data_IF_328505156668
#
_entry.id   IF_328505156668
#
_cell.length_a   1.000
_cell.length_b   1.000
_cell.length_c   1.000
_cell.angle_alpha   90.00
_cell.angle_beta   90.00
_cell.angle_gamma   90.00
#
_symmetry.space_group_name_H-M   'P 1'
#
loop_
_entity.id
_entity.type
_entity.pdbx_description
1 polymer ?
#
# COMPACT_ATOMS: atom_id res chain seq x y z
N UNK A 1 -18.58 -22.68 6.77
CA UNK A 1 -17.22 -23.08 5.61
C UNK A 1 -17.50 -22.59 4.42
N UNK A 2 -18.70 -22.90 3.61
CA UNK A 2 -18.69 -22.58 2.50
C UNK A 2 -18.64 -20.66 2.19
N UNK A 3 -19.06 -19.93 3.15
CA UNK A 3 -18.90 -18.61 3.69
C UNK A 3 -17.81 -18.06 2.85
N UNK A 4 -16.49 -18.29 4.05
CA UNK A 4 -14.96 -18.39 4.27
C UNK A 4 -14.50 -19.02 3.43
N UNK A 5 -14.71 -19.64 2.66
CA UNK A 5 -14.48 -20.62 0.89
C UNK A 5 -14.51 -19.32 -0.09
N UNK A 6 -15.61 -19.08 -0.02
CA UNK A 6 -16.03 -18.11 -0.87
C UNK A 6 -15.40 -16.38 -0.91
N UNK A 7 -15.45 -15.71 0.26
CA UNK A 7 -14.76 -14.73 0.36
C UNK A 7 -12.99 -14.94 0.48
N UNK A 8 -12.34 -15.71 -0.11
CA UNK A 8 -11.03 -16.33 -0.06
C UNK A 8 -10.70 -16.12 -1.64
N UNK A 9 -12.39 -17.00 -2.27
CA UNK A 9 -11.59 -16.78 -3.92
C UNK A 9 -12.05 -15.39 -4.59
N UNK A 10 -13.17 -14.47 -3.34
CA UNK A 10 -13.48 -13.28 -4.25
C UNK A 10 -12.17 -12.26 -3.92
N UNK A 11 -11.48 -12.41 -2.64
CA UNK A 11 -9.85 -12.47 -2.73
C UNK A 11 -9.13 -12.16 -3.38
N UNK A 12 -9.02 -13.40 -3.99
CA UNK A 12 -8.01 -14.18 -4.70
C UNK A 12 -8.64 -13.94 -6.39
N UNK A 13 -9.58 -13.60 -6.85
CA UNK A 13 -9.90 -13.16 -7.83
C UNK A 13 -9.99 -11.55 -7.83
N UNK A 14 -10.06 -10.75 -7.06
CA UNK A 14 -9.90 -9.87 -6.47
C UNK A 14 -7.95 -9.40 -6.88
N UNK A 15 -7.14 -10.18 -6.43
CA UNK A 15 -5.93 -9.90 -6.46
C UNK A 15 -5.53 -9.75 -7.90
N UNK A 16 -6.25 -11.12 -8.38
CA UNK A 16 -5.75 -11.33 -10.13
C UNK A 16 -6.32 -10.31 -10.94
N UNK A 17 -7.30 -9.08 -10.48
CA UNK A 17 -7.68 -8.13 -11.15
C UNK A 17 -6.97 -6.72 -11.22
N UNK A 18 -6.61 -7.08 -9.85
CA UNK A 18 -5.53 -5.97 -9.84
C UNK A 18 -3.67 -5.74 -10.14
N UNK A 19 -3.69 -7.30 -10.32
CA UNK A 19 -2.35 -7.23 -11.48
C UNK A 19 -3.09 -6.98 -12.94
N UNK A 20 -4.21 -7.23 -13.37
CA UNK A 20 -4.81 -6.87 -14.83
C UNK A 20 -4.51 -4.97 -14.88
N UNK A 21 -5.34 -4.41 -13.69
CA UNK A 21 -5.21 -3.06 -13.77
C UNK A 21 -3.71 -2.21 -13.82
N UNK A 22 -2.44 -3.17 -13.23
CA UNK A 22 -1.64 -2.59 -13.14
C UNK A 22 -0.62 -2.84 -14.74
N UNK A 23 -1.18 -3.42 -15.35
CA UNK A 23 -0.60 -4.03 -17.06
C UNK A 23 0.02 -2.82 -17.29
N UNK A 24 -1.24 -1.77 -17.46
CA UNK A 24 -0.80 -0.43 -18.47
C UNK A 24 0.47 0.72 -17.80
N UNK A 25 0.44 0.79 -16.67
CA UNK A 25 1.11 1.32 -15.95
C UNK A 25 3.10 0.31 -15.83
N UNK A 26 3.05 -0.54 -16.09
CA UNK A 26 4.36 -1.64 -16.02
C UNK A 26 5.53 -0.92 -16.88
N UNK A 27 5.25 -0.48 -17.45
CA UNK A 27 6.21 0.33 -18.82
C UNK A 27 6.70 1.62 -18.41
N UNK A 28 5.85 2.81 -17.65
CA UNK A 28 5.52 3.63 -17.30
C UNK A 28 6.10 4.20 -15.97
N UNK A 29 5.65 3.33 -14.71
CA UNK A 29 6.02 3.56 -13.37
C UNK A 29 6.99 3.01 -12.90
N UNK A 30 7.70 3.57 -12.42
CA UNK A 30 8.88 2.72 -11.53
C UNK A 30 8.25 2.16 -10.84
N UNK A 31 8.50 0.74 -10.13
CA UNK A 31 8.32 -0.38 -8.94
C UNK A 31 6.89 -0.77 -9.09
N UNK A 32 6.46 -0.96 -10.45
CA UNK A 32 4.87 -1.22 -10.90
C UNK A 32 5.33 -3.04 -10.96
N UNK A 33 5.83 -3.20 -11.04
CA UNK A 33 6.60 -4.94 -10.94
C UNK A 33 6.74 -5.56 -9.30
N UNK A 34 7.26 -4.58 -8.83
CA UNK A 34 7.22 -5.02 -7.09
C UNK A 34 6.15 -4.86 -6.67
N UNK A 35 5.27 -3.81 -7.03
CA UNK A 35 4.03 -3.86 -6.54
C UNK A 35 3.37 -5.09 -6.63
N UNK A 36 3.38 -5.44 -8.25
CA UNK A 36 2.44 -6.94 -8.96
C UNK A 36 3.05 -7.72 -8.02
N UNK A 37 4.20 -8.08 -8.19
CA UNK A 37 4.91 -9.70 -7.03
C UNK A 37 4.68 -9.62 -5.91
N UNK A 38 4.03 -8.10 -5.16
CA UNK A 38 3.60 -8.50 -3.80
C UNK A 38 2.03 -9.02 -3.83
N UNK A 39 1.30 -8.19 -4.45
CA UNK A 39 0.13 -8.75 -5.06
C UNK A 39 -0.24 -10.00 -4.98
N UNK A 40 0.65 -10.97 -6.49
CA UNK A 40 0.78 -12.37 -6.93
C UNK A 40 1.48 -12.91 -5.22
N UNK A 41 2.13 -12.79 -4.21
CA UNK A 41 2.55 -13.25 -3.04
C UNK A 41 1.48 -13.24 -2.61
N UNK A 42 0.37 -12.55 -1.88
CA UNK A 42 -0.38 -12.55 -1.41
C UNK A 42 -1.64 -13.57 -2.14
N UNK A 43 -1.85 -13.44 -3.04
CA UNK A 43 -2.83 -14.21 -4.23
C UNK A 43 -2.27 -16.06 -3.58
N UNK A 44 -0.85 -16.22 -3.87
CA UNK A 44 -0.30 -17.58 -3.58
C UNK A 44 -0.47 -17.49 -2.59
N UNK A 45 -0.26 -16.99 -1.09
CA UNK A 45 -0.85 -17.13 -0.05
C UNK A 45 -1.70 -17.68 0.25
N UNK A 46 -3.48 -16.52 -0.25
CA UNK A 46 -4.41 -17.02 -0.25
C UNK A 46 -4.80 -18.63 -0.70
N UNK A 47 -4.28 -18.85 -1.76
CA UNK A 47 -4.89 -19.98 -2.77
C UNK A 47 -4.10 -20.98 -1.80
N UNK A 48 -3.01 -20.75 -1.22
CA UNK A 48 -2.30 -21.94 -0.30
C UNK A 48 -3.21 -22.40 0.76
N UNK A 49 -3.97 -21.25 1.06
CA UNK A 49 -4.67 -21.50 2.50
C UNK A 49 -6.12 -22.41 1.82
N UNK A 50 -6.33 -21.76 0.82
CA UNK A 50 -8.09 -22.55 0.29
C UNK A 50 -7.41 -23.94 0.08
N UNK A 51 -6.26 -23.96 -0.69
CA UNK A 51 -5.78 -25.60 -0.34
C UNK A 51 -5.67 -26.38 0.76
N UNK A 52 -5.94 -25.71 1.83
CA UNK A 52 -5.27 -26.94 2.92
C UNK A 52 -6.69 -26.87 3.72
N UNK A 53 -7.72 -26.21 3.35
CA UNK A 53 -9.20 -26.36 4.14
C UNK A 53 -9.17 -25.43 4.96
N UNK A 54 -8.27 -25.09 5.94
CA UNK A 54 -8.27 -24.51 7.11
C UNK A 54 -8.28 -23.24 7.08
N UNK A 55 -8.91 -22.74 6.56
CA UNK A 55 -9.72 -21.11 6.48
C UNK A 55 -10.02 -20.29 7.86
N UNK A 56 -9.39 -20.01 8.51
CA UNK A 56 -9.65 -18.73 9.22
C UNK A 56 -10.24 -17.67 8.96
N UNK A 57 -10.32 -16.82 9.77
CA UNK A 57 -11.36 -15.53 9.57
C UNK A 57 -10.49 -14.42 9.76
N UNK A 58 -9.11 -14.87 10.32
CA UNK A 58 -8.29 -14.14 10.77
C UNK A 58 -6.84 -13.66 9.37
N UNK A 59 -6.99 -14.59 8.48
CA UNK A 59 -6.54 -14.67 7.19
C UNK A 59 -7.08 -13.62 5.90
N UNK A 60 -8.42 -13.50 6.20
CA UNK A 60 -9.67 -12.69 5.62
C UNK A 60 -9.17 -11.17 5.77
N UNK A 61 -8.76 -10.72 7.22
CA UNK A 61 -8.94 -9.67 8.13
C UNK A 61 -6.96 -9.15 8.11
N UNK A 62 -6.64 -9.79 7.80
CA UNK A 62 -4.48 -9.63 7.77
C UNK A 62 -4.13 -9.53 6.66
N UNK A 63 -5.45 -9.68 5.62
CA UNK A 63 -4.22 -9.87 3.99
C UNK A 63 -4.15 -8.30 3.72
N UNK A 64 -2.98 -8.28 3.25
CA UNK A 64 -2.28 -6.81 2.40
C UNK A 64 -2.97 -6.27 1.42
N UNK A 65 -4.09 -7.01 0.72
CA UNK A 65 -4.88 -6.76 -0.58
C UNK A 65 -5.59 -5.24 -0.23
N UNK A 66 -6.04 -5.24 1.00
CA UNK A 66 -6.91 -3.88 0.98
C UNK A 66 -6.37 -2.67 0.68
N UNK A 67 -5.26 -2.79 1.09
CA UNK A 67 -3.54 -1.57 1.14
C UNK A 67 -3.28 -1.50 -0.19
N UNK A 68 -3.21 -2.91 -0.86
CA UNK A 68 -2.25 -3.18 -2.30
C UNK A 68 -3.70 -2.17 -3.48
N UNK A 69 -4.74 -2.73 -3.14
CA UNK A 69 -5.69 -2.28 -4.21
C UNK A 69 -5.70 -1.19 -3.67
N UNK A 70 -5.40 -0.17 -2.72
CA UNK A 70 -5.90 1.30 -2.30
C UNK A 70 -4.54 2.08 -2.97
N UNK A 71 -3.19 1.50 -3.11
CA UNK A 71 -2.24 2.03 -3.70
C UNK A 71 -2.40 2.17 -4.90
N UNK A 72 -3.54 0.92 -6.06
CA UNK A 72 -3.60 0.70 -7.08
C UNK A 72 -4.60 1.95 -7.45
N UNK A 73 -5.56 2.16 -6.65
CA UNK A 73 -7.24 2.79 -7.23
C UNK A 73 -6.05 4.30 -7.06
N UNK A 74 -5.33 4.52 -6.32
CA UNK A 74 -4.69 5.82 -6.44
C UNK A 74 -3.62 5.83 -6.87
N UNK A 75 -2.85 5.09 -7.45
CA UNK A 75 -2.04 5.40 -8.42
C UNK A 75 -2.43 5.43 -9.91
N UNK A 76 -3.60 5.24 -10.21
CA UNK A 76 -4.19 4.90 -11.52
C UNK A 76 -5.20 6.50 -11.73
N UNK A 77 -5.70 7.44 -10.89
CA UNK A 77 -5.76 8.42 -11.05
C UNK A 77 -5.07 9.34 -10.37
N UNK A 78 -3.59 8.98 -10.14
CA UNK A 78 -2.62 10.17 -10.13
C UNK A 78 -1.95 10.60 -11.37
N UNK A 79 -1.75 12.18 -11.09
CA UNK A 79 -1.83 12.58 -12.52
C UNK A 79 -0.06 12.66 -12.71
N UNK A 80 0.87 12.43 -13.23
CA UNK A 80 2.10 11.77 -14.37
C UNK A 80 2.74 10.96 -13.11
N UNK A 81 2.50 10.38 -12.88
CA UNK A 81 3.05 9.14 -12.13
C UNK A 81 4.44 8.68 -12.19
N UNK A 82 4.91 8.62 -11.23
CA UNK A 82 6.83 8.04 -12.00
C UNK A 82 7.19 6.99 -11.38
N UNK A 83 6.63 6.64 -10.33
CA UNK A 83 7.06 5.80 -9.52
C UNK A 83 6.36 5.17 -8.10
N UNK A 84 5.88 4.11 -7.86
CA UNK A 84 5.18 3.68 -6.55
C UNK A 84 6.15 2.35 -5.97
N UNK A 85 5.98 2.69 -4.73
CA UNK A 85 6.62 1.41 -3.86
C UNK A 85 7.95 1.92 -3.61
N UNK A 86 8.68 3.42 -3.32
CA UNK A 86 9.92 4.13 -3.67
C UNK A 86 10.20 4.49 -2.25
N UNK A 87 11.50 3.46 -2.33
CA UNK A 87 12.39 3.93 -1.37
C UNK A 87 13.40 5.46 -1.31
N UNK A 88 12.75 6.11 -0.31
CA UNK A 88 14.02 7.15 0.27
C UNK A 88 14.93 6.86 0.90
N UNK A 89 16.04 7.45 0.78
CA UNK A 89 17.06 7.50 2.20
C UNK A 89 16.66 8.06 3.47
N UNK A 90 16.77 8.13 4.97
CA UNK A 90 16.20 8.80 5.27
C UNK A 90 16.82 8.17 6.84
N UNK A 91 17.54 9.23 7.60
CA UNK A 91 18.53 8.96 8.36
C UNK A 91 19.32 7.88 8.61
N UNK A 92 19.36 6.67 9.28
CA UNK A 92 19.78 5.70 9.59
C UNK A 92 19.08 4.48 8.63
N UNK A 93 17.95 4.62 7.82
CA UNK A 93 16.91 3.81 7.43
C UNK A 93 16.86 4.22 6.14
N UNK A 94 15.56 3.43 5.40
CA UNK A 94 14.53 4.23 3.93
C UNK A 94 13.32 4.38 4.65
N UNK A 95 12.74 5.49 4.05
CA UNK A 95 11.25 5.91 4.38
C UNK A 95 10.91 5.35 2.51
N UNK A 96 10.07 4.29 2.82
CA UNK A 96 8.98 4.01 1.31
C UNK A 96 8.01 4.84 1.41
N UNK A 97 8.09 5.52 0.26
CA UNK A 97 7.00 6.55 -0.37
C UNK A 97 6.06 5.37 -1.28
N UNK A 98 4.34 5.72 -1.15
CA UNK A 98 3.80 4.62 -1.36
C UNK A 98 3.31 5.04 -3.21
N UNK A 99 3.31 6.25 -3.76
CA UNK A 99 3.15 6.72 -5.18
C UNK A 99 4.27 8.24 -4.82
N UNK A 100 5.07 7.99 -5.85
CA UNK A 100 4.95 9.91 -6.29
C UNK A 100 4.61 10.24 -7.81
N UNK A 101 4.06 11.03 -7.73
CA UNK A 101 3.59 11.65 -8.90
C UNK A 101 3.27 12.79 -9.24
N UNK A 102 2.96 13.97 -9.73
CA UNK A 102 3.14 15.30 -10.46
C UNK A 102 4.51 15.06 -10.59
N UNK A 103 4.88 14.62 -11.73
CA UNK A 103 6.16 14.62 -12.13
C UNK A 103 7.16 14.76 -11.54
N UNK A 104 6.94 14.13 -9.98
CA UNK A 104 8.13 14.04 -8.69
C UNK A 104 7.85 14.92 -7.95
N UNK A 105 6.72 15.72 -8.17
CA UNK A 105 6.33 16.89 -7.02
C UNK A 105 5.07 17.08 -5.71
N UNK A 106 4.99 15.39 -6.03
CA UNK A 106 4.04 15.06 -4.96
C UNK A 106 4.47 13.51 -4.40
N UNK A 107 4.49 13.41 -3.25
CA UNK A 107 4.55 11.96 -2.58
C UNK A 107 2.68 11.46 -1.74
N UNK A 108 2.67 10.61 -2.02
CA UNK A 108 1.34 9.77 -1.40
C UNK A 108 1.65 9.03 -0.70
N UNK A 109 1.30 8.89 0.51
CA UNK A 109 1.03 7.77 1.67
C UNK A 109 -0.39 7.29 1.23
N UNK A 110 -0.45 6.47 1.36
CA UNK A 110 -1.77 5.16 1.61
C UNK A 110 -2.16 4.76 2.84
N UNK A 111 -2.90 5.40 3.49
CA UNK A 111 -3.64 4.75 4.51
C UNK A 111 -4.82 3.95 4.78
N UNK A 112 -4.52 2.58 4.72
CA UNK A 112 -5.71 1.76 4.36
C UNK A 112 -5.50 0.63 5.78
N UNK A 113 -5.95 1.17 6.49
CA UNK A 113 -6.17 0.52 7.94
C UNK A 113 -7.66 0.31 8.09
N UNK A 114 -7.80 -1.41 8.89
CA UNK A 114 -8.88 -1.38 9.57
C UNK A 114 -9.88 -0.29 10.36
N UNK A 115 -10.70 -0.13 10.39
CA UNK A 115 -11.74 0.87 11.48
C UNK A 115 -11.03 0.71 12.49
N UNK A 116 -10.98 -0.60 13.18
CA UNK A 116 -10.48 -0.96 14.44
C UNK A 116 -9.52 -0.51 14.73
N UNK A 117 -8.44 -1.14 14.11
CA UNK A 117 -7.15 -0.09 14.25
C UNK A 117 -6.94 1.14 13.61
N UNK A 118 -7.75 2.25 13.15
CA UNK A 118 -7.15 3.18 13.33
C UNK A 118 -8.06 3.54 14.83
N UNK A 119 -9.16 3.45 14.95
CA UNK A 119 -10.00 3.65 16.18
C UNK A 119 -8.45 3.27 17.31
N UNK A 120 -7.78 1.62 18.12
CA UNK A 120 -7.48 1.44 18.42
C UNK A 120 -5.78 2.34 18.71
N UNK A 121 -5.09 3.13 17.52
CA UNK A 121 -4.12 4.28 17.44
C UNK A 121 -4.68 5.11 18.24
N UNK A 122 -5.99 6.28 17.68
CA UNK A 122 -6.30 7.34 18.59
C UNK A 122 -6.64 7.05 19.60
N UNK A 123 -7.12 6.15 20.43
CA UNK A 123 -7.30 5.84 21.69
C UNK A 123 -6.01 5.77 22.42
N UNK A 124 -4.81 5.99 22.07
CA UNK A 124 -3.04 5.54 23.12
C UNK A 124 -2.92 4.06 23.40
N UNK A 125 -4.15 3.23 22.12
CA UNK A 125 -4.09 1.76 22.57
C UNK A 125 -3.49 0.97 21.22
N UNK A 126 -2.61 1.72 20.29
CA UNK A 126 -1.71 0.84 19.38
C UNK A 126 -0.94 0.01 19.86
N UNK A 127 -0.64 -1.02 19.13
CA UNK A 127 0.28 -2.16 19.12
C UNK A 127 2.29 -1.35 19.23
N UNK A 128 2.88 -2.05 19.50
CA UNK A 128 4.04 -1.01 19.28
C UNK A 128 4.69 -1.65 18.02
N UNK A 129 4.78 -0.88 16.73
CA UNK A 129 4.94 -0.30 15.15
C UNK A 129 4.01 -0.26 14.54
N UNK A 130 2.80 0.44 14.91
CA UNK A 130 1.91 0.84 14.83
C UNK A 130 1.46 2.57 14.66
N UNK A 131 1.98 2.88 13.30
CA UNK A 131 2.76 4.46 13.37
C UNK A 131 2.02 5.61 13.39
N UNK A 132 1.64 6.78 14.12
CA UNK A 132 1.17 7.80 14.50
C UNK A 132 0.92 8.81 13.66
N UNK A 133 0.99 9.92 14.24
CA UNK A 133 1.43 11.39 13.35
C UNK A 133 2.96 11.44 13.22
N UNK A 134 3.60 10.57 13.96
CA UNK A 134 5.09 10.70 13.92
C UNK A 134 5.48 10.24 12.67
N UNK A 135 4.37 9.55 11.97
CA UNK A 135 4.86 9.15 10.36
C UNK A 135 4.81 10.37 9.63
N UNK A 136 4.01 11.42 9.74
CA UNK A 136 3.86 12.57 9.23
C UNK A 136 4.96 13.44 8.82
N UNK A 137 5.70 13.55 10.24
CA UNK A 137 6.63 14.44 10.44
C UNK A 137 7.46 13.92 9.72
N UNK A 138 7.81 12.23 10.02
CA UNK A 138 9.12 11.52 9.00
C UNK A 138 8.97 11.51 7.79
N UNK A 139 7.67 11.85 6.90
CA UNK A 139 7.91 12.45 5.50
C UNK A 139 8.39 13.17 5.23
N UNK A 140 7.22 14.55 5.67
CA UNK A 140 7.86 16.01 5.90
C UNK A 140 9.25 16.47 5.73
N UNK A 141 10.03 15.63 7.15
CA UNK A 141 11.30 15.79 7.12
C UNK A 141 12.07 15.05 5.89
N UNK A 142 12.12 14.02 5.74
CA UNK A 142 12.50 13.47 4.69
C UNK A 142 12.16 13.86 3.34
N UNK A 143 11.16 14.68 3.06
CA UNK A 143 10.42 15.32 1.97
C UNK A 143 11.70 16.76 1.46
N UNK A 144 11.76 17.31 2.09
CA UNK A 144 12.87 18.16 3.04
C UNK A 144 14.39 17.96 2.60
N UNK A 145 14.48 16.72 2.75
CA UNK A 145 15.75 16.30 2.21
C UNK A 145 15.78 15.85 0.67
N UNK A 146 14.79 15.80 0.27
CA UNK A 146 14.79 15.45 -1.46
C UNK A 146 13.90 15.78 -2.18
N UNK A 147 14.44 17.29 -2.67
CA UNK A 147 14.01 18.27 -3.41
C UNK A 147 13.93 17.82 -4.68
N UNK A 148 12.96 18.44 -5.04
CA UNK A 148 12.39 17.92 -6.87
C UNK A 148 12.34 19.13 -7.21
N UNK A 149 13.29 20.03 -8.26
CA UNK A 149 13.49 21.41 -8.78
C UNK A 149 13.44 22.45 -7.97
N UNK A 150 14.33 22.31 -6.80
CA UNK A 150 15.08 22.93 -5.28
C UNK A 150 13.58 23.53 -4.46
N UNK A 151 12.27 22.43 -4.49
CA UNK A 151 11.08 22.49 -3.82
C UNK A 151 10.74 21.26 -3.23
N UNK A 152 10.86 21.09 -2.10
CA UNK A 152 10.44 19.84 -1.34
C UNK A 152 9.23 19.11 -1.85
N UNK A 153 9.08 17.74 -2.44
CA UNK A 153 7.68 17.29 -2.20
C UNK A 153 6.54 17.48 -1.80
N UNK A 154 5.70 18.24 -1.99
CA UNK A 154 4.53 18.12 -1.09
C UNK A 154 3.67 16.37 -1.06
N UNK A 155 3.58 16.55 0.56
CA UNK A 155 3.45 15.25 1.46
C UNK A 155 1.88 14.87 1.17
N UNK A 156 1.22 14.41 0.53
CA UNK A 156 -0.54 13.75 0.73
C UNK A 156 -0.30 12.15 1.48
N UNK A 157 -1.12 12.44 2.53
CA UNK A 157 -1.91 11.21 3.06
C UNK A 157 -3.35 10.71 2.82
N UNK A 158 -3.23 9.62 1.97
CA UNK A 158 -4.89 9.50 1.17
C UNK A 158 -5.33 8.67 2.36
N UNK A 159 -6.45 8.67 2.75
CA UNK A 159 -7.25 7.58 3.51
C UNK A 159 -8.59 7.21 2.27
N UNK A 160 -7.99 5.66 2.71
CA UNK A 160 -9.15 4.74 1.51
C UNK A 160 -9.38 3.70 2.21
#
# INVERSE_FOLDING_TARGET
>A
MEELTKNVEEKIKSGYQMMEKLKPLSEKVEGADKLSRKINQEVKFLNKVRSTGNVKKEYLQSTNLIHLNAIIERLVVSKDAVSVMRPFKFENSRLEVDIVCDAGSSWVKVIARNPRALTLISQGEGEFGQKSVDQAQAYLSCAELHPHRYKAPEVVFHFA
#
